data_IF_685734773658
#
_entry.id   IF_685734773658
#
_cell.length_a   1.000
_cell.length_b   1.000
_cell.length_c   1.000
_cell.angle_alpha   90.00
_cell.angle_beta   90.00
_cell.angle_gamma   90.00
#
_symmetry.space_group_name_H-M   'P 1'
#
loop_
_entity.id
_entity.type
_entity.pdbx_description
1 polymer ?
#
# COMPACT_ATOMS: atom_id res chain seq x y z
N UNK A 1 -30.97 7.68 4.67
CA UNK A 1 -30.75 9.01 4.92
C UNK A 1 -29.29 9.17 5.50
N UNK A 2 -28.32 9.88 4.58
CA UNK A 2 -27.43 10.59 5.16
C UNK A 2 -27.12 11.20 6.65
N UNK A 3 -26.08 11.59 7.42
CA UNK A 3 -25.97 12.93 8.05
C UNK A 3 -25.01 13.31 7.61
N UNK A 4 -24.76 14.55 7.28
CA UNK A 4 -23.04 14.96 7.13
C UNK A 4 -22.82 15.94 7.91
N UNK A 5 -22.01 15.93 8.48
CA UNK A 5 -21.35 17.30 9.39
C UNK A 5 -20.04 17.61 7.69
N UNK A 6 -20.86 19.06 7.26
CA UNK A 6 -20.33 19.81 6.26
C UNK A 6 -19.55 21.02 6.79
N UNK A 7 -17.93 21.19 7.04
CA UNK A 7 -17.23 22.60 7.87
C UNK A 7 -17.08 23.39 6.68
N UNK A 8 -16.84 24.37 7.40
CA UNK A 8 -16.53 25.62 6.43
C UNK A 8 -15.42 25.77 5.43
N UNK A 9 -14.31 24.89 5.26
CA UNK A 9 -13.17 24.27 4.22
C UNK A 9 -13.66 23.31 3.43
N UNK A 10 -15.08 22.77 3.14
CA UNK A 10 -15.33 21.76 2.45
C UNK A 10 -14.72 20.52 2.82
N UNK A 11 -15.30 20.22 3.98
CA UNK A 11 -14.62 19.00 4.58
C UNK A 11 -16.06 18.03 4.91
N UNK A 12 -16.54 17.50 4.59
CA UNK A 12 -17.84 16.33 4.83
C UNK A 12 -16.95 15.24 5.40
N UNK A 13 -17.89 15.12 6.74
CA UNK A 13 -17.74 13.74 7.17
C UNK A 13 -19.32 13.15 7.36
N UNK A 14 -19.42 11.96 7.09
CA UNK A 14 -20.80 11.73 6.42
C UNK A 14 -21.15 10.01 7.30
N UNK A 15 -22.05 9.69 7.35
CA UNK A 15 -22.51 8.69 7.54
C UNK A 15 -23.72 8.05 6.72
N UNK A 16 -24.05 7.08 6.33
CA UNK A 16 -25.49 6.42 5.95
C UNK A 16 -26.18 5.79 6.68
N UNK A 17 -27.17 5.54 7.02
CA UNK A 17 -27.67 4.67 8.32
C UNK A 17 -28.03 3.99 7.28
N UNK A 18 -28.53 3.76 5.71
CA UNK A 18 -28.80 2.56 5.20
C UNK A 18 -27.95 1.71 4.76
N UNK A 19 -26.86 1.92 4.76
CA UNK A 19 -25.46 1.06 4.48
C UNK A 19 -24.67 0.88 5.49
N UNK A 20 -24.55 1.65 6.24
CA UNK A 20 -23.62 1.74 7.39
C UNK A 20 -21.93 2.12 7.40
N UNK A 21 -22.35 2.80 6.15
CA UNK A 21 -21.31 3.89 5.10
C UNK A 21 -20.81 4.99 6.46
N UNK A 22 -19.02 4.99 6.30
CA UNK A 22 -18.45 6.74 7.05
C UNK A 22 -18.16 6.72 6.06
N UNK A 23 -18.35 7.96 5.85
CA UNK A 23 -17.09 8.40 4.91
C UNK A 23 -16.07 9.92 5.47
N UNK A 24 -15.27 9.86 4.96
CA UNK A 24 -14.32 11.85 5.22
C UNK A 24 -13.86 12.06 3.60
N UNK A 25 -14.14 12.95 3.38
CA UNK A 25 -13.91 14.07 2.16
C UNK A 25 -13.14 15.53 2.74
N UNK A 26 -12.48 15.23 2.25
CA UNK A 26 -11.61 16.59 1.98
C UNK A 26 -10.83 17.38 0.82
N UNK A 27 -10.11 18.07 0.64
CA UNK A 27 -9.08 18.33 -0.06
C UNK A 27 -7.81 18.58 0.62
N UNK A 28 -8.01 18.47 1.71
CA UNK A 28 -6.94 18.58 2.81
C UNK A 28 -5.92 17.76 2.89
N UNK A 29 -5.06 17.47 4.40
CA UNK A 29 -4.80 16.05 4.93
C UNK A 29 -5.02 15.53 5.71
N UNK A 30 -5.49 14.45 5.29
CA UNK A 30 -6.52 13.55 6.79
C UNK A 30 -5.05 12.56 7.51
N UNK A 31 -5.02 12.97 9.00
CA UNK A 31 -3.72 12.64 9.21
C UNK A 31 -4.53 11.55 10.73
N UNK A 32 -3.91 10.71 10.64
CA UNK A 32 -4.39 9.68 11.82
C UNK A 32 -3.04 9.09 12.92
N UNK A 33 -3.08 10.00 14.16
CA UNK A 33 -2.06 9.87 15.10
C UNK A 33 -2.19 8.86 16.18
N UNK A 34 -1.94 7.56 16.46
CA UNK A 34 -2.19 6.47 17.45
C UNK A 34 -0.98 5.81 17.50
N UNK A 35 -1.15 5.56 18.92
CA UNK A 35 -0.28 4.09 19.38
C UNK A 35 -0.36 2.60 18.51
N UNK A 36 -1.49 2.74 17.72
CA UNK A 36 -1.41 1.42 17.07
C UNK A 36 -2.86 1.78 16.07
N UNK A 37 -3.03 1.34 14.76
CA UNK A 37 -3.78 1.49 14.23
C UNK A 37 -4.39 -0.34 13.44
N UNK A 38 -5.51 -0.71 13.34
CA UNK A 38 -5.96 -2.21 12.78
C UNK A 38 -7.28 -1.85 12.32
N UNK A 39 -6.69 -2.66 10.88
CA UNK A 39 -8.33 -2.69 9.48
C UNK A 39 -8.66 -3.39 9.85
N UNK A 40 -9.77 -3.98 9.89
CA UNK A 40 -10.71 -5.23 9.79
C UNK A 40 -11.23 -5.30 8.91
N UNK A 41 -10.98 -5.34 7.94
CA UNK A 41 -11.81 -5.61 6.21
C UNK A 41 -11.27 -6.29 5.39
N UNK A 42 -12.67 -7.03 4.22
CA UNK A 42 -12.27 -8.08 3.57
C UNK A 42 -11.36 -7.27 2.50
N UNK A 43 -11.15 -6.08 2.34
CA UNK A 43 -10.28 -5.50 1.30
C UNK A 43 -10.33 -4.12 1.65
N UNK A 44 -8.88 -3.71 1.18
CA UNK A 44 -8.52 -2.35 1.57
C UNK A 44 -7.88 -1.80 0.24
N UNK A 45 -7.93 -0.66 -0.54
CA UNK A 45 -8.02 0.14 -1.97
C UNK A 45 -6.83 1.51 -0.86
N UNK A 46 -5.70 1.40 -1.31
CA UNK A 46 -4.49 3.09 -1.51
C UNK A 46 -4.57 2.97 -2.82
N UNK A 47 -5.42 4.28 -3.40
CA UNK A 47 -5.18 4.79 -5.39
C UNK A 47 -3.85 6.04 -5.22
N UNK A 48 -2.80 6.00 -4.58
CA UNK A 48 -1.71 6.40 -3.80
C UNK A 48 -0.46 6.24 -4.19
N UNK A 49 0.49 6.93 -3.76
CA UNK A 49 1.65 6.26 -3.43
C UNK A 49 1.84 5.59 -1.90
N UNK A 50 2.52 4.80 -1.63
CA UNK A 50 2.59 3.78 -0.29
C UNK A 50 3.50 3.93 0.49
N UNK A 51 3.74 5.13 1.55
CA UNK A 51 5.18 4.90 2.04
C UNK A 51 5.35 4.38 3.38
N UNK A 52 6.11 3.38 3.60
CA UNK A 52 5.58 2.44 5.28
C UNK A 52 7.03 2.58 5.87
N UNK A 53 7.58 3.24 6.57
CA UNK A 53 8.90 3.05 7.22
C UNK A 53 9.21 2.08 8.37
N UNK A 54 8.84 1.60 8.45
CA UNK A 54 9.29 0.04 9.47
C UNK A 54 8.68 -0.88 8.24
N UNK A 55 8.75 -2.32 9.13
CA UNK A 55 8.81 -3.67 8.36
C UNK A 55 7.33 -3.90 7.91
N UNK A 56 7.55 -4.67 6.64
CA UNK A 56 6.47 -5.06 6.03
C UNK A 56 6.32 -6.47 6.25
N UNK A 57 5.33 -7.06 6.53
CA UNK A 57 5.31 -8.76 7.10
C UNK A 57 3.56 -8.93 6.11
N UNK A 58 3.97 -9.63 5.36
CA UNK A 58 2.64 -10.26 4.17
C UNK A 58 2.81 -11.87 4.19
N UNK A 59 1.37 -12.41 4.35
CA UNK A 59 1.86 -13.76 4.77
C UNK A 59 0.97 -14.34 3.34
N UNK A 60 0.51 -13.49 2.71
CA UNK A 60 0.40 -14.83 0.92
C UNK A 60 1.16 -13.75 0.22
N UNK A 61 0.62 -13.57 -1.30
CA UNK A 61 1.28 -13.19 -2.36
C UNK A 61 1.25 -11.78 -2.12
N UNK A 62 2.41 -10.91 -2.89
CA UNK A 62 2.21 -9.75 -3.33
C UNK A 62 2.42 -9.81 -4.68
N UNK A 63 1.57 -9.20 -5.50
CA UNK A 63 2.05 -9.06 -6.79
C UNK A 63 2.54 -7.93 -7.19
N UNK A 64 3.41 -7.68 -8.08
CA UNK A 64 4.02 -6.18 -8.64
C UNK A 64 3.85 -5.86 -9.90
N UNK A 65 3.12 -5.20 -10.61
CA UNK A 65 3.29 -4.48 -12.21
C UNK A 65 4.52 -4.20 -12.55
N UNK A 66 5.01 -3.47 -11.50
CA UNK A 66 6.81 -3.13 -11.70
C UNK A 66 7.70 -3.74 -11.52
N UNK A 67 8.65 -2.96 -11.30
CA UNK A 67 9.51 -4.13 -10.66
C UNK A 67 10.06 -3.91 -9.26
N UNK A 68 10.26 -4.58 -8.49
CA UNK A 68 10.68 -4.84 -6.84
C UNK A 68 12.28 -4.54 -6.47
N UNK A 69 12.54 -3.38 -6.10
CA UNK A 69 14.07 -3.13 -5.96
C UNK A 69 14.26 -3.56 -4.18
N UNK A 70 15.27 -4.29 -3.41
CA UNK A 70 15.41 -4.95 -2.77
C UNK A 70 17.21 -4.73 -2.20
N UNK A 71 17.38 -3.82 -1.35
CA UNK A 71 18.65 -3.52 -0.57
C UNK A 71 19.41 -2.57 -2.05
N UNK A 72 18.88 -1.94 -2.67
CA UNK A 72 19.31 -1.34 -4.59
C UNK A 72 18.86 -2.30 -5.42
N UNK A 73 18.80 -3.51 -5.27
CA UNK A 73 19.17 -4.50 -6.25
C UNK A 73 17.93 -5.05 -6.66
N UNK A 74 17.40 -4.57 -8.28
CA UNK A 74 15.79 -4.86 -8.96
C UNK A 74 15.65 -6.43 -8.73
N UNK A 75 15.15 -6.88 -8.27
CA UNK A 75 14.58 -8.05 -8.50
C UNK A 75 14.38 -9.47 -10.03
N UNK A 76 13.45 -8.35 -10.37
CA UNK A 76 13.50 -8.43 -11.94
C UNK A 76 14.46 -9.07 -12.95
N UNK A 77 15.31 -8.26 -12.71
CA UNK A 77 16.68 -8.10 -13.58
C UNK A 77 17.96 -8.43 -12.84
N UNK A 78 18.21 -9.70 -12.02
CA UNK A 78 19.30 -9.85 -10.86
C UNK A 78 20.23 -10.57 -11.63
N UNK A 79 21.76 -10.95 -11.14
CA UNK A 79 22.64 -11.34 -11.84
C UNK A 79 24.04 -12.04 -10.94
N UNK A 80 23.87 -13.48 -10.90
CA UNK A 80 24.65 -14.48 -9.80
C UNK A 80 26.36 -14.28 -9.89
N UNK A 81 27.06 -14.04 -9.09
CA UNK A 81 28.62 -14.31 -8.73
C UNK A 81 28.71 -16.30 -8.95
N UNK A 82 29.74 -16.58 -9.45
CA UNK A 82 30.02 -17.76 -8.91
C UNK A 82 29.59 -19.14 -9.14
N UNK A 83 28.52 -18.96 -10.32
CA UNK A 83 28.09 -20.59 -11.08
C UNK A 83 28.97 -20.14 -12.82
N UNK A 84 28.61 -21.38 -12.84
CA UNK A 84 29.29 -22.04 -14.86
C UNK A 84 28.67 -22.03 -15.24
N UNK A 85 28.25 -21.37 -16.49
CA UNK A 85 27.10 -21.39 -17.41
C UNK A 85 27.83 -22.38 -18.06
N UNK A 86 26.50 -23.43 -18.19
CA UNK A 86 26.50 -24.10 -19.77
C UNK A 86 26.02 -23.94 -20.89
N UNK A 87 25.02 -24.34 -21.57
CA UNK A 87 24.78 -23.87 -22.57
C UNK A 87 23.49 -22.86 -22.29
N UNK A 88 23.10 -22.26 -21.09
CA UNK A 88 21.86 -21.46 -20.77
C UNK A 88 22.41 -20.06 -20.04
N UNK A 89 21.51 -19.17 -20.16
CA UNK A 89 21.30 -17.95 -19.45
C UNK A 89 22.10 -17.43 -18.35
N UNK A 90 22.68 -16.59 -17.74
CA UNK A 90 23.56 -16.38 -16.86
C UNK A 90 22.80 -15.86 -15.61
N UNK A 91 22.76 -15.71 -14.55
CA UNK A 91 22.68 -16.27 -13.21
C UNK A 91 21.45 -15.23 -12.71
N UNK A 92 21.64 -14.97 -11.12
CA UNK A 92 20.97 -13.82 -10.47
C UNK A 92 22.02 -13.15 -8.93
N UNK A 93 22.35 -12.05 -8.27
CA UNK A 93 23.49 -11.10 -7.94
C UNK A 93 23.60 -11.47 -6.51
N UNK A 94 24.33 -11.09 -6.06
CA UNK A 94 24.80 -10.09 -5.01
C UNK A 94 23.52 -9.24 -4.14
#
# INVERSE_FOLDING_TARGET
MCVDLVNLDGTIISHDRSSGAVAVQTSGAVTVSASSVTINALSITLNGDVTITGAVSVAQTVNAAGGVTGAGVSLSTHTHGGVQTGGGRTSGPA
#
